data_IF_088220006897
#
_entry.id   IF_088220006897
#
_cell.length_a   1.000
_cell.length_b   1.000
_cell.length_c   1.000
_cell.angle_alpha   90.00
_cell.angle_beta   90.00
_cell.angle_gamma   90.00
#
_symmetry.space_group_name_H-M   'P 1'
#
loop_
_entity.id
_entity.type
_entity.pdbx_description
1 polymer ?
#
# COMPACT_ATOMS: atom_id res chain seq x y z
N UNK A 1 -38.50 -35.35 13.46
CA UNK A 1 -38.48 -33.58 13.74
C UNK A 1 -36.79 -33.60 13.58
N UNK A 2 -36.58 -32.72 12.24
CA UNK A 2 -35.25 -32.22 11.78
C UNK A 2 -35.46 -30.68 12.22
N UNK A 3 -34.73 -30.38 13.11
CA UNK A 3 -34.10 -28.85 13.28
C UNK A 3 -33.51 -28.32 12.05
N UNK A 4 -33.76 -27.48 11.17
CA UNK A 4 -33.48 -26.59 10.39
C UNK A 4 -32.31 -26.06 10.58
N UNK A 5 -31.03 -26.40 9.87
CA UNK A 5 -29.66 -25.78 10.20
C UNK A 5 -29.43 -24.58 9.55
N UNK A 6 -29.08 -23.63 10.77
CA UNK A 6 -29.04 -22.07 10.62
C UNK A 6 -27.61 -21.84 10.28
N UNK A 7 -27.69 -21.08 8.94
CA UNK A 7 -26.43 -21.07 7.96
C UNK A 7 -26.09 -19.54 9.15
N UNK A 8 -24.49 -20.00 9.38
CA UNK A 8 -23.80 -19.33 10.04
C UNK A 8 -23.43 -18.15 9.19
N UNK A 9 -24.09 -16.87 9.45
CA UNK A 9 -23.96 -15.57 8.37
C UNK A 9 -22.70 -15.55 8.36
N UNK A 10 -22.00 -15.33 7.26
CA UNK A 10 -20.67 -15.25 6.53
C UNK A 10 -20.55 -13.66 7.47
N UNK A 11 -19.56 -13.57 8.31
CA UNK A 11 -19.13 -12.51 8.58
C UNK A 11 -18.37 -11.54 7.21
N UNK A 12 -18.40 -10.46 6.74
CA UNK A 12 -17.87 -10.29 5.70
C UNK A 12 -16.17 -10.57 5.88
N UNK A 13 -16.01 -11.31 5.19
CA UNK A 13 -14.20 -11.73 4.91
C UNK A 13 -13.63 -10.24 5.10
N UNK A 14 -12.97 -9.46 5.73
CA UNK A 14 -12.44 -8.10 5.48
C UNK A 14 -11.95 -8.06 4.27
N UNK A 15 -12.50 -7.21 3.58
CA UNK A 15 -12.15 -7.32 1.58
C UNK A 15 -10.58 -7.36 1.96
N UNK A 16 -9.76 -7.97 0.76
CA UNK A 16 -8.22 -7.81 1.28
C UNK A 16 -8.49 -6.48 0.67
N UNK A 17 -7.62 -5.59 1.11
CA UNK A 17 -7.12 -4.38 0.81
C UNK A 17 -6.33 -4.64 -0.60
N UNK A 18 -6.87 -3.86 -1.58
CA UNK A 18 -6.08 -4.02 -2.92
C UNK A 18 -4.85 -3.73 -1.99
N UNK A 19 -3.75 -4.45 -2.64
CA UNK A 19 -2.35 -4.38 -2.28
C UNK A 19 -1.74 -3.26 -3.49
N UNK A 20 -0.55 -3.03 -3.38
CA UNK A 20 0.12 -1.27 -3.62
C UNK A 20 -0.30 -1.13 -5.36
N UNK A 21 0.04 -2.35 -5.84
CA UNK A 21 -0.66 -2.69 -7.37
C UNK A 21 -2.22 -1.97 -7.80
N UNK A 22 -3.23 -2.55 -6.94
CA UNK A 22 -4.64 -1.85 -6.65
C UNK A 22 -5.13 -0.25 -6.45
N UNK A 23 -4.19 -0.02 -5.15
CA UNK A 23 -4.00 1.13 -5.08
C UNK A 23 -3.42 2.35 -5.72
N UNK A 24 -2.39 2.12 -6.92
CA UNK A 24 -1.67 2.41 -7.75
C UNK A 24 -2.95 3.00 -9.11
N UNK A 25 -3.99 2.06 -9.42
CA UNK A 25 -4.58 1.87 -10.69
C UNK A 25 -6.11 2.81 -10.20
N UNK A 26 -6.50 3.00 -8.94
CA UNK A 26 -7.38 3.36 -8.22
C UNK A 26 -7.71 3.80 -6.98
N UNK A 27 -6.22 4.12 -6.52
CA UNK A 27 -6.11 4.67 -4.95
C UNK A 27 -6.47 6.02 -5.46
N UNK A 28 -6.19 6.47 -3.65
CA UNK A 28 -6.48 7.67 -3.29
C UNK A 28 -5.57 7.79 -1.99
N UNK A 29 -4.92 9.45 -1.77
CA UNK A 29 -3.80 9.26 -0.89
C UNK A 29 -4.54 8.60 0.70
N UNK A 30 -5.33 8.68 0.12
CA UNK A 30 -6.28 8.25 1.92
C UNK A 30 -6.50 7.03 2.00
N UNK A 31 -6.34 6.01 0.72
CA UNK A 31 -6.63 4.72 0.91
C UNK A 31 -5.22 4.19 1.26
N UNK A 32 -3.99 4.61 0.54
CA UNK A 32 -2.93 4.75 0.40
C UNK A 32 -2.45 4.47 1.99
N UNK A 33 -2.77 5.52 2.90
CA UNK A 33 -2.34 5.92 4.21
C UNK A 33 -2.96 4.31 4.89
N UNK A 34 -4.27 4.37 4.52
CA UNK A 34 -4.89 3.27 5.24
C UNK A 34 -4.62 1.93 5.11
N UNK A 35 -3.53 1.68 4.31
CA UNK A 35 -3.01 0.62 3.44
C UNK A 35 -1.62 0.00 4.38
N UNK A 36 -1.00 1.64 4.53
CA UNK A 36 0.29 1.47 4.79
C UNK A 36 0.07 1.04 6.46
N UNK A 37 -0.77 2.47 7.35
CA UNK A 37 -1.38 1.75 8.44
C UNK A 37 -2.26 0.31 9.09
N UNK A 38 -2.22 -0.75 7.65
CA UNK A 38 -3.15 -1.92 8.30
C UNK A 38 -1.99 -2.89 7.14
N UNK A 39 -0.98 -2.75 6.61
CA UNK A 39 0.11 -4.02 6.24
C UNK A 39 1.31 -3.67 6.95
N UNK A 40 1.32 -5.84 6.94
CA UNK A 40 2.64 -5.98 7.59
C UNK A 40 4.10 -5.37 6.77
N UNK A 41 4.56 -5.22 7.51
CA UNK A 41 6.36 -4.41 7.17
C UNK A 41 6.86 -5.22 6.05
N UNK A 42 6.93 -6.10 6.43
CA UNK A 42 7.51 -7.28 5.32
C UNK A 42 6.54 -7.55 3.63
N UNK A 43 4.82 -7.63 4.32
CA UNK A 43 4.20 -7.30 2.57
C UNK A 43 4.60 -5.61 2.20
N UNK A 44 4.93 -5.03 2.77
CA UNK A 44 5.34 -3.70 2.48
C UNK A 44 6.19 -3.47 1.67
N UNK A 45 7.54 -3.89 2.35
CA UNK A 45 8.86 -4.35 1.71
C UNK A 45 8.61 -5.03 0.32
N UNK A 46 8.42 -6.16 0.39
CA UNK A 46 7.90 -6.68 -0.72
C UNK A 46 7.22 -6.38 -1.83
N UNK A 47 5.68 -5.63 -1.91
CA UNK A 47 4.98 -4.56 -2.55
C UNK A 47 5.94 -3.67 -3.07
N UNK A 48 6.97 -2.81 -2.54
CA UNK A 48 7.63 -1.63 -2.60
C UNK A 48 8.53 -1.86 -3.72
N UNK A 49 9.36 -3.38 -3.09
CA UNK A 49 10.76 -3.42 -4.05
C UNK A 49 9.97 -4.01 -5.25
N UNK A 50 8.73 -4.82 -5.43
CA UNK A 50 8.56 -4.82 -6.98
C UNK A 50 7.85 -3.79 -7.72
N UNK A 51 8.18 -2.65 -7.11
CA UNK A 51 7.46 -1.56 -8.41
C UNK A 51 8.48 -1.53 -9.35
N UNK A 52 7.73 -1.44 -10.16
CA UNK A 52 8.83 -0.31 -11.58
C UNK A 52 8.90 1.02 -11.36
N UNK A 53 9.88 1.48 -12.15
CA UNK A 53 9.80 3.02 -11.99
C UNK A 53 8.33 3.71 -12.45
N UNK A 54 7.61 3.77 -13.38
CA UNK A 54 6.52 4.15 -13.72
C UNK A 54 5.40 3.95 -12.40
N UNK A 55 5.39 2.77 -12.00
CA UNK A 55 4.58 2.99 -10.31
C UNK A 55 5.17 3.63 -9.33
N UNK A 56 6.70 3.27 -9.46
CA UNK A 56 7.23 3.81 -8.27
C UNK A 56 6.91 5.94 -8.58
N UNK A 57 6.85 6.16 -9.70
CA UNK A 57 6.11 7.67 -9.99
C UNK A 57 4.77 7.79 -9.73
N UNK A 58 3.90 6.74 -9.76
CA UNK A 58 2.91 6.94 -9.47
C UNK A 58 2.47 7.04 -8.28
N UNK A 59 3.04 6.07 -7.31
CA UNK A 59 3.72 6.00 -5.77
C UNK A 59 3.84 7.30 -5.98
N UNK A 60 4.54 8.02 -6.06
CA UNK A 60 5.35 9.48 -5.68
C UNK A 60 4.16 11.16 -5.37
N UNK A 61 3.34 10.42 -6.40
CA UNK A 61 1.96 11.42 -6.84
C UNK A 61 1.03 11.25 -5.68
N UNK A 62 0.97 10.02 -4.92
CA UNK A 62 -0.23 9.92 -3.93
C UNK A 62 0.75 10.09 -2.91
N UNK A 63 2.02 10.09 -2.85
CA UNK A 63 2.55 10.29 -1.15
C UNK A 63 2.50 11.54 -0.79
N UNK A 64 1.83 11.75 0.26
CA UNK A 64 2.15 12.50 1.00
C UNK A 64 3.31 12.76 1.85
N UNK A 65 3.71 13.97 2.26
CA UNK A 65 5.26 13.69 3.32
C UNK A 65 4.87 13.02 4.42
N UNK A 66 3.23 13.28 5.29
CA UNK A 66 3.43 12.33 6.34
C UNK A 66 3.40 10.44 5.69
N UNK A 67 2.87 10.26 5.07
CA UNK A 67 2.51 8.68 4.03
C UNK A 67 3.92 8.58 3.47
N UNK A 68 4.85 9.35 3.24
CA UNK A 68 5.90 9.30 2.75
C UNK A 68 7.35 8.51 3.90
N UNK A 69 6.87 9.86 5.30
CA UNK A 69 8.12 9.39 6.46
C UNK A 69 7.47 7.77 6.74
N UNK A 70 5.96 7.48 6.84
CA UNK A 70 6.04 5.91 7.39
C UNK A 70 5.97 4.88 6.67
N UNK A 71 5.72 5.27 5.19
CA UNK A 71 6.52 4.06 4.32
C UNK A 71 7.86 4.31 4.58
N UNK A 72 8.53 4.78 4.16
CA UNK A 72 10.09 4.52 4.33
C UNK A 72 10.16 4.28 6.10
N UNK A 73 9.91 4.30 6.62
CA UNK A 73 9.88 3.83 8.20
C UNK A 73 9.33 2.25 8.26
N UNK A 74 8.62 1.73 7.48
CA UNK A 74 7.73 0.85 7.53
C UNK A 74 8.64 -0.13 6.37
N UNK A 75 9.54 0.17 5.57
CA UNK A 75 10.38 -0.70 5.05
C UNK A 75 11.80 -0.93 5.11
N UNK A 76 12.60 -1.76 4.45
CA UNK A 76 13.85 -1.60 5.04
C UNK A 76 14.49 -0.99 4.03
N UNK A 77 15.76 -0.51 4.80
CA UNK A 77 16.69 0.43 4.33
C UNK A 77 16.98 0.21 2.95
N UNK A 78 16.89 -1.03 2.21
CA UNK A 78 17.80 -1.49 1.65
C UNK A 78 16.69 -1.08 0.02
N UNK A 79 15.44 -1.50 0.70
CA UNK A 79 14.03 -1.50 -0.59
C UNK A 79 13.51 0.19 -0.59
N UNK A 80 13.79 1.04 0.54
CA UNK A 80 13.84 2.65 0.60
C UNK A 80 14.71 3.11 -0.53
N UNK A 81 15.79 2.93 0.05
CA UNK A 81 16.92 3.25 -1.00
C UNK A 81 16.61 2.82 -2.58
N UNK A 82 16.41 1.78 -2.59
CA UNK A 82 15.40 1.44 -4.19
C UNK A 82 14.40 2.23 -4.31
N UNK A 83 13.17 2.20 -3.80
CA UNK A 83 12.53 3.26 -4.38
C UNK A 83 13.26 4.69 -4.36
N UNK A 84 13.86 5.00 -3.64
CA UNK A 84 14.00 6.66 -3.92
C UNK A 84 14.81 6.83 -5.20
N UNK A 85 15.63 5.73 -5.66
CA UNK A 85 16.23 5.83 -6.86
C UNK A 85 15.09 5.85 -8.02
N UNK A 86 14.19 5.54 -7.83
CA UNK A 86 12.92 4.81 -9.05
C UNK A 86 11.94 6.26 -9.29
N UNK A 87 12.35 7.02 -7.57
CA UNK A 87 11.39 8.34 -7.53
C UNK A 87 11.96 8.91 -8.85
N UNK A 88 10.87 9.72 -9.59
CA UNK A 88 11.60 11.09 -10.26
C UNK A 88 12.17 12.03 -9.67
N UNK A 89 13.23 12.34 -10.08
CA UNK A 89 14.36 14.04 -9.29
C UNK A 89 12.82 15.02 -8.69
N UNK A 90 11.67 15.26 -9.26
CA UNK A 90 10.67 16.19 -9.59
C UNK A 90 9.65 16.06 -8.10
N UNK A 91 9.57 16.10 -7.21
CA UNK A 91 8.69 16.83 -5.65
C UNK A 91 9.70 17.67 -4.92
N UNK A 92 10.55 18.41 -5.34
CA UNK A 92 11.20 19.87 -4.51
C UNK A 92 10.58 21.45 -4.84
N UNK A 93 9.69 20.94 -5.83
CA UNK A 93 9.27 22.34 -6.02
C UNK A 93 7.88 22.83 -5.64
N UNK A 94 7.53 23.11 -4.52
CA UNK A 94 6.22 23.25 -3.67
C UNK A 94 6.33 24.15 -2.48
#
# INVERSE_FOLDING_TARGET
>A
MMRPFRARETEPEPTPLPGLQGLLQNGTPSKLTLWLANSDHDVLDDEVAALTEEQAAKLSHMLTPASAGELLESISPHTAADLLKKLPLAVAAG
#
